data_IF_329213017610
#
_entry.id   IF_329213017610
#
_cell.length_a   1.000
_cell.length_b   1.000
_cell.length_c   1.000
_cell.angle_alpha   90.00
_cell.angle_beta   90.00
_cell.angle_gamma   90.00
#
_symmetry.space_group_name_H-M   'P 1'
#
loop_
_entity.id
_entity.type
_entity.pdbx_description
1 polymer ?
#
# COMPACT_ATOMS: atom_id res chain seq x y z
N UNK A 1 -43.61 -69.03 -6.63
CA UNK A 1 -43.28 -68.31 -6.15
C UNK A 1 -42.90 -66.95 -6.41
N UNK A 2 -44.08 -65.98 -5.91
CA UNK A 2 -44.01 -65.01 -6.94
C UNK A 2 -43.17 -64.00 -6.16
N UNK A 3 -42.29 -62.99 -7.08
CA UNK A 3 -40.54 -62.37 -6.69
C UNK A 3 -41.28 -60.81 -7.35
N UNK A 4 -41.58 -59.89 -6.33
CA UNK A 4 -41.70 -58.84 -7.08
C UNK A 4 -40.39 -57.61 -6.95
N UNK A 5 -40.46 -57.49 -7.86
CA UNK A 5 -39.29 -56.28 -7.74
C UNK A 5 -39.73 -55.08 -7.96
N UNK A 6 -39.33 -53.78 -6.83
CA UNK A 6 -39.70 -52.44 -7.15
C UNK A 6 -38.60 -51.86 -7.96
N UNK A 7 -39.16 -51.02 -8.66
CA UNK A 7 -38.00 -50.19 -9.33
C UNK A 7 -37.99 -48.65 -8.36
N UNK A 8 -36.75 -47.71 -8.33
CA UNK A 8 -36.88 -46.62 -7.85
C UNK A 8 -36.83 -45.77 -8.91
N UNK A 9 -37.60 -44.84 -9.69
CA UNK A 9 -36.97 -43.56 -10.12
C UNK A 9 -36.27 -42.43 -9.00
N UNK A 10 -35.01 -42.60 -9.64
CA UNK A 10 -34.46 -41.58 -9.15
C UNK A 10 -35.11 -40.34 -9.76
N UNK A 11 -35.79 -39.35 -8.93
CA UNK A 11 -35.78 -37.76 -9.64
C UNK A 11 -34.74 -36.62 -9.32
N UNK A 12 -34.22 -36.81 -10.32
CA UNK A 12 -32.82 -35.61 -10.25
C UNK A 12 -32.92 -34.23 -9.59
N UNK A 13 -32.65 -33.84 -8.96
CA UNK A 13 -32.49 -32.80 -8.10
C UNK A 13 -31.20 -31.95 -8.99
N UNK A 14 -31.52 -31.24 -10.31
CA UNK A 14 -30.58 -30.36 -10.36
C UNK A 14 -30.15 -29.20 -9.36
N UNK A 15 -29.43 -28.95 -8.47
CA UNK A 15 -28.86 -28.17 -7.70
C UNK A 15 -28.49 -27.27 -8.94
N UNK A 16 -28.56 -25.91 -9.38
CA UNK A 16 -28.14 -24.59 -9.45
C UNK A 16 -27.50 -24.02 -8.51
N UNK A 17 -26.24 -24.22 -9.39
CA UNK A 17 -24.89 -23.81 -8.49
C UNK A 17 -25.46 -21.84 -8.77
N UNK A 18 -26.17 -21.25 -8.20
CA UNK A 18 -25.49 -20.20 -8.72
C UNK A 18 -24.50 -19.62 -8.36
N UNK A 19 -23.79 -19.45 -9.61
CA UNK A 19 -22.33 -18.52 -9.45
C UNK A 19 -22.60 -17.03 -8.77
N UNK A 20 -21.99 -17.00 -7.74
CA UNK A 20 -22.12 -15.37 -7.04
C UNK A 20 -21.10 -14.91 -7.95
N UNK A 21 -21.65 -14.07 -8.68
CA UNK A 21 -20.66 -13.15 -9.72
C UNK A 21 -20.49 -12.07 -8.40
N UNK A 22 -19.29 -11.82 -8.17
CA UNK A 22 -19.06 -10.51 -7.38
C UNK A 22 -19.23 -9.21 -8.08
N UNK A 23 -19.81 -8.32 -7.52
CA UNK A 23 -20.12 -6.91 -7.83
C UNK A 23 -18.91 -6.07 -8.74
N UNK A 24 -18.90 -5.73 -9.27
CA UNK A 24 -18.09 -4.82 -10.00
C UNK A 24 -17.52 -3.40 -8.79
N UNK A 25 -16.57 -2.96 -9.11
CA UNK A 25 -16.15 -1.58 -8.78
C UNK A 25 -17.02 -0.55 -8.66
N UNK A 26 -17.76 -0.73 -9.97
CA UNK A 26 -18.88 0.33 -10.64
C UNK A 26 -20.44 -0.17 -9.55
N UNK A 27 -20.61 -0.92 -8.82
CA UNK A 27 -21.74 -0.94 -7.91
C UNK A 27 -21.62 -0.80 -6.47
N UNK A 28 -20.34 -0.06 -6.15
CA UNK A 28 -20.40 0.87 -4.90
C UNK A 28 -20.75 1.79 -5.23
N UNK A 29 -21.87 2.51 -4.59
CA UNK A 29 -22.40 3.84 -4.17
C UNK A 29 -21.19 4.72 -3.54
N UNK A 30 -20.14 5.36 -4.83
CA UNK A 30 -19.32 6.05 -3.92
C UNK A 30 -19.44 7.27 -3.92
N UNK A 31 -20.87 7.93 -4.09
CA UNK A 31 -21.54 8.99 -3.91
C UNK A 31 -21.86 9.03 -2.40
N UNK A 32 -22.52 8.04 -2.11
CA UNK A 32 -22.57 7.82 0.04
C UNK A 32 -21.56 7.23 0.73
N UNK A 33 -20.27 7.19 0.02
CA UNK A 33 -19.41 6.87 0.75
C UNK A 33 -18.28 7.86 1.57
N UNK A 34 -18.07 8.04 2.27
CA UNK A 34 -17.30 9.03 3.22
C UNK A 34 -15.84 9.30 2.43
N UNK A 35 -15.64 10.44 2.34
CA UNK A 35 -14.07 10.38 1.78
C UNK A 35 -13.31 10.87 2.79
N UNK A 36 -12.66 10.71 2.74
CA UNK A 36 -10.80 11.42 3.41
C UNK A 36 -9.88 12.00 2.44
N UNK A 37 -9.50 13.49 2.33
CA UNK A 37 -8.39 14.07 2.04
C UNK A 37 -7.58 13.68 2.28
N UNK A 38 -6.35 12.83 1.98
CA UNK A 38 -5.14 12.83 2.13
C UNK A 38 -3.91 13.68 1.60
N UNK A 39 -3.19 13.99 2.26
CA UNK A 39 -2.13 15.29 1.24
C UNK A 39 -0.46 14.06 1.43
N UNK A 40 -0.39 13.50 -0.08
CA UNK A 40 0.50 13.01 -0.52
C UNK A 40 1.53 13.83 -0.95
N UNK A 41 2.83 13.97 -0.43
CA UNK A 41 3.70 14.67 -0.30
C UNK A 41 5.19 13.80 -1.37
N UNK A 42 6.23 14.97 -1.93
CA UNK A 42 7.19 13.90 -2.67
C UNK A 42 8.39 14.31 -0.88
N UNK A 43 8.38 12.98 -0.88
CA UNK A 43 9.37 12.89 0.38
C UNK A 43 11.21 12.77 -0.07
N UNK A 44 11.41 12.88 -1.27
CA UNK A 44 12.91 12.54 -1.53
C UNK A 44 13.02 11.22 -0.74
N UNK A 45 14.71 11.40 -0.61
CA UNK A 45 15.36 10.52 0.13
C UNK A 45 15.48 10.84 1.76
N UNK A 46 14.17 10.36 2.62
CA UNK A 46 14.07 10.64 3.74
C UNK A 46 14.12 9.16 4.25
N UNK A 47 14.75 8.74 4.67
CA UNK A 47 14.50 7.33 5.09
C UNK A 47 14.44 7.70 6.64
N UNK A 48 13.38 6.23 7.55
CA UNK A 48 13.18 6.01 8.91
C UNK A 48 14.20 6.32 9.97
N UNK A 49 15.67 5.92 9.36
CA UNK A 49 16.25 6.37 10.18
C UNK A 49 16.92 7.94 10.53
N UNK A 50 16.70 8.41 9.49
CA UNK A 50 16.68 10.01 9.25
C UNK A 50 15.41 10.79 9.97
N UNK A 51 14.32 10.34 10.23
CA UNK A 51 12.77 10.68 10.69
C UNK A 51 13.16 10.69 12.05
N UNK A 52 13.90 9.51 12.78
CA UNK A 52 14.03 9.10 14.02
C UNK A 52 15.56 10.21 14.37
N UNK A 53 15.84 11.13 13.87
CA UNK A 53 17.17 11.72 14.54
C UNK A 53 16.71 13.12 14.35
N UNK A 54 16.81 13.25 16.28
CA UNK A 54 16.16 14.72 15.94
C UNK A 54 16.90 16.19 15.89
N UNK A 55 18.33 15.84 15.44
CA UNK A 55 18.98 16.94 14.91
C UNK A 55 18.54 17.29 13.88
N UNK A 56 18.36 15.77 13.07
CA UNK A 56 18.09 15.75 11.62
C UNK A 56 16.51 16.18 11.41
N UNK A 57 15.62 16.01 12.20
CA UNK A 57 13.89 15.91 12.04
C UNK A 57 13.42 16.35 13.14
N UNK A 58 12.90 17.66 13.02
CA UNK A 58 12.30 18.18 14.56
C UNK A 58 11.16 17.34 15.15
N UNK A 59 10.54 16.55 14.48
CA UNK A 59 9.41 15.61 15.15
C UNK A 59 9.94 14.26 15.81
N UNK A 60 11.42 13.95 15.90
CA UNK A 60 11.63 12.74 16.11
C UNK A 60 11.40 12.64 17.46
N UNK A 61 11.80 13.81 18.78
CA UNK A 61 11.58 13.31 19.96
C UNK A 61 9.78 13.52 20.78
N UNK A 62 9.37 14.26 19.69
CA UNK A 62 8.11 14.14 19.97
C UNK A 62 7.44 12.60 19.34
N UNK A 63 7.76 11.84 18.38
CA UNK A 63 7.34 10.60 17.71
C UNK A 63 8.13 9.64 19.04
N UNK A 64 9.42 10.00 19.52
CA UNK A 64 9.79 9.15 20.85
C UNK A 64 8.78 9.22 22.15
N UNK A 65 8.10 10.40 21.90
CA UNK A 65 7.16 10.36 23.30
C UNK A 65 6.04 9.96 23.33
N UNK A 66 5.67 9.05 21.98
CA UNK A 66 4.71 8.44 22.14
C UNK A 66 3.68 8.85 20.47
N UNK A 67 3.91 10.05 20.28
CA UNK A 67 2.72 10.62 19.20
C UNK A 67 3.08 10.14 18.06
N UNK A 68 2.08 10.15 16.99
CA UNK A 68 2.27 9.88 15.45
C UNK A 68 2.72 10.53 14.69
N UNK A 69 3.10 10.51 13.42
CA UNK A 69 3.59 11.46 12.34
C UNK A 69 2.29 12.27 12.16
N UNK A 70 1.27 11.72 11.73
CA UNK A 70 0.09 12.56 11.82
C UNK A 70 -0.69 13.68 12.52
N UNK A 71 0.25 13.43 13.53
CA UNK A 71 -0.51 14.74 14.52
C UNK A 71 0.46 15.87 14.35
N UNK A 72 1.04 15.77 13.56
CA UNK A 72 2.30 17.07 13.46
C UNK A 72 1.73 17.65 11.68
N UNK A 73 2.01 16.13 10.72
CA UNK A 73 1.86 16.47 9.12
C UNK A 73 0.54 16.59 8.44
N UNK A 74 -0.81 16.10 9.28
CA UNK A 74 -2.16 16.31 8.84
C UNK A 74 -3.25 17.25 9.66
N UNK A 75 -2.30 18.43 10.35
CA UNK A 75 -3.15 19.40 10.87
C UNK A 75 -3.71 20.14 10.02
N UNK A 76 -5.38 20.48 10.39
CA UNK A 76 -6.13 21.14 9.49
C UNK A 76 -5.39 22.59 9.19
N UNK A 77 -5.21 22.99 8.31
CA UNK A 77 -4.73 24.31 8.03
C UNK A 77 -3.33 24.60 8.12
N UNK A 78 -2.34 23.27 7.98
CA UNK A 78 -1.20 23.73 8.08
C UNK A 78 -0.34 22.45 7.20
N UNK A 79 0.02 23.08 6.24
CA UNK A 79 0.89 23.21 5.30
C UNK A 79 1.78 21.90 5.14
N UNK A 80 2.72 21.94 6.19
CA UNK A 80 4.13 21.43 6.32
C UNK A 80 4.46 20.23 5.64
N UNK A 81 3.39 19.09 4.97
CA UNK A 81 4.00 18.33 4.65
C UNK A 81 4.36 18.69 3.33
N UNK A 82 3.27 19.72 2.40
CA UNK A 82 3.04 19.98 1.09
C UNK A 82 4.28 20.88 1.38
N UNK A 83 4.78 21.80 1.96
CA UNK A 83 5.82 22.79 2.19
C UNK A 83 6.75 21.97 2.23
N UNK A 84 7.07 21.18 2.98
CA UNK A 84 8.21 20.23 2.89
C UNK A 84 8.39 19.38 1.39
N UNK A 85 7.07 18.74 1.04
CA UNK A 85 7.24 18.14 -0.15
C UNK A 85 8.01 19.12 -1.20
N UNK A 86 7.41 20.25 -1.66
CA UNK A 86 8.07 21.47 -2.17
C UNK A 86 9.37 21.93 -2.57
N UNK A 87 9.59 21.74 -1.13
CA UNK A 87 11.54 22.19 -0.93
C UNK A 87 12.30 20.96 -1.28
N UNK A 88 12.01 20.05 -0.66
CA UNK A 88 12.22 18.58 -1.09
C UNK A 88 12.07 18.34 -3.04
N UNK A 89 10.85 19.12 -3.83
CA UNK A 89 10.89 18.67 -5.02
C UNK A 89 11.49 19.85 -5.35
N UNK A 90 11.87 20.73 -4.90
CA UNK A 90 13.37 21.94 -5.58
C UNK A 90 14.39 21.68 -5.16
N UNK A 91 14.97 20.48 -4.76
CA UNK A 91 16.43 19.86 -4.00
C UNK A 91 16.34 21.31 -3.39
N UNK A 92 15.90 21.50 -2.09
CA UNK A 92 16.59 22.31 -1.02
C UNK A 92 17.11 21.07 0.12
N UNK A 93 16.26 20.47 -0.06
CA UNK A 93 16.64 19.52 1.09
C UNK A 93 16.24 18.10 0.52
N UNK A 94 17.19 17.12 0.95
CA UNK A 94 16.33 15.22 0.75
C UNK A 94 16.46 14.79 -0.75
N UNK A 95 16.92 15.06 -1.65
CA UNK A 95 17.01 15.18 -3.22
C UNK A 95 18.27 15.81 -3.59
N UNK A 96 19.05 14.77 -4.23
CA UNK A 96 20.23 14.82 -4.40
C UNK A 96 20.21 15.11 -6.01
N UNK A 97 18.45 14.73 -6.88
CA UNK A 97 18.46 15.19 -8.08
C UNK A 97 17.26 14.80 -8.59
N UNK A 98 16.90 16.59 -8.17
CA UNK A 98 15.43 17.15 -8.49
C UNK A 98 14.89 16.58 -10.41
N UNK A 99 14.02 16.38 -10.06
CA UNK A 99 13.01 16.34 -11.06
C UNK A 99 12.07 17.71 -11.52
N UNK A 100 12.93 18.09 -12.73
CA UNK A 100 12.11 19.30 -13.08
C UNK A 100 10.19 19.40 -13.01
N UNK A 101 9.86 20.28 -12.37
CA UNK A 101 8.38 20.51 -12.64
C UNK A 101 7.79 19.26 -11.73
N UNK A 102 8.18 18.70 -10.43
CA UNK A 102 7.45 17.58 -9.96
C UNK A 102 6.74 17.87 -9.16
N UNK A 103 5.25 17.67 -9.18
CA UNK A 103 4.93 18.33 -7.53
C UNK A 103 5.44 18.33 -6.85
N UNK A 104 5.72 18.93 -5.37
CA UNK A 104 5.78 18.48 -4.23
C UNK A 104 5.08 18.06 -3.20
N UNK A 105 3.38 17.96 -3.45
CA UNK A 105 2.19 17.15 -2.78
C UNK A 105 1.07 17.03 -3.95
N UNK A 106 0.09 16.22 -3.83
CA UNK A 106 -0.89 16.06 -3.99
C UNK A 106 -2.05 15.95 -2.97
N UNK A 107 -3.71 16.30 -3.34
CA UNK A 107 -4.23 15.83 -2.30
C UNK A 107 -4.81 14.50 -3.11
N UNK A 108 -5.20 13.65 -2.15
CA UNK A 108 -6.08 12.07 -2.78
C UNK A 108 -6.97 12.47 -1.55
N UNK A 109 -8.19 12.10 -2.65
CA UNK A 109 -9.84 11.67 -1.51
C UNK A 109 -9.66 10.19 -1.68
N UNK A 110 -9.41 9.92 -0.42
CA UNK A 110 -9.22 8.51 -0.37
C UNK A 110 -10.86 8.05 0.45
N UNK A 111 -12.06 7.28 -0.40
CA UNK A 111 -12.78 6.28 0.01
C UNK A 111 -12.50 4.68 0.42
N UNK A 112 -12.86 3.96 1.33
CA UNK A 112 -13.06 3.05 1.98
C UNK A 112 -14.28 2.27 1.67
N UNK A 113 -14.63 1.19 1.27
CA UNK A 113 -15.97 0.60 1.79
C UNK A 113 -15.75 -0.96 1.49
N UNK A 114 -17.21 -1.48 2.11
CA UNK A 114 -16.95 -3.03 1.81
C UNK A 114 -18.13 -3.31 1.78
N UNK A 115 -18.31 -4.62 0.85
CA UNK A 115 -19.20 -5.74 1.34
C UNK A 115 -19.54 -6.79 1.75
N UNK A 116 -20.38 -7.52 1.66
CA UNK A 116 -20.07 -9.67 2.74
C UNK A 116 -19.10 -9.78 2.33
N UNK A 117 -18.21 -9.61 0.60
CA UNK A 117 -16.85 -10.43 0.42
C UNK A 117 -15.94 -9.87 -0.13
N UNK A 118 -15.62 -8.51 -0.27
CA UNK A 118 -14.79 -7.62 -0.94
C UNK A 118 -14.82 -6.33 -0.13
N UNK A 119 -12.92 -5.91 0.24
CA UNK A 119 -13.19 -4.76 0.33
C UNK A 119 -12.45 -4.00 -0.59
N UNK A 120 -12.94 -2.40 -0.55
CA UNK A 120 -12.33 -1.41 -1.71
C UNK A 120 -11.74 -0.56 -1.65
N UNK A 121 -11.04 0.26 -1.83
CA UNK A 121 -10.48 1.57 -1.96
C UNK A 121 -10.53 2.24 -3.24
N UNK A 122 -11.16 3.04 -2.57
CA UNK A 122 -11.18 4.16 -4.23
C UNK A 122 -10.01 5.29 -3.64
N UNK A 123 -9.35 5.82 -4.72
CA UNK A 123 -8.05 6.76 -4.92
C UNK A 123 -8.66 7.83 -5.92
N UNK A 124 -8.51 8.95 -5.66
CA UNK A 124 -8.67 10.22 -6.35
C UNK A 124 -8.01 11.34 -6.05
N UNK A 125 -6.92 11.54 -7.37
CA UNK A 125 -5.84 12.59 -6.73
C UNK A 125 -5.53 12.89 -8.58
N UNK A 126 -5.16 14.63 -8.42
CA UNK A 126 -4.95 15.15 -9.76
C UNK A 126 -3.70 14.76 -10.56
N UNK A 127 -3.69 14.23 -11.95
CA UNK A 127 -2.24 13.73 -12.61
C UNK A 127 -1.20 15.31 -12.48
N UNK A 128 -0.32 14.66 -12.53
CA UNK A 128 0.61 15.47 -12.29
C UNK A 128 2.14 14.92 -13.54
N UNK A 129 1.98 15.25 -14.35
CA UNK A 129 2.64 15.04 -15.76
C UNK A 129 4.26 15.40 -15.33
N UNK A 130 5.41 14.60 -15.47
CA UNK A 130 6.84 15.58 -15.93
C UNK A 130 7.25 15.06 -17.16
N UNK A 131 7.88 16.38 -17.43
CA UNK A 131 8.50 16.52 -18.85
C UNK A 131 10.17 15.42 -18.27
N UNK A 132 10.37 15.23 -18.97
CA UNK A 132 11.95 14.24 -18.79
C UNK A 132 11.96 12.86 -19.13
N UNK A 133 13.28 12.45 -18.43
CA UNK A 133 13.11 10.95 -18.36
C UNK A 133 12.66 10.30 -17.27
N UNK A 134 11.75 9.50 -17.30
CA UNK A 134 10.63 8.68 -16.20
C UNK A 134 11.55 7.73 -15.57
N UNK A 135 11.12 7.50 -14.25
CA UNK A 135 11.64 6.63 -13.47
C UNK A 135 10.80 5.44 -13.46
N UNK A 136 9.72 5.04 -14.32
CA UNK A 136 9.13 3.85 -15.56
C UNK A 136 8.39 4.48 -16.65
N UNK A 137 9.38 4.07 -17.39
CA UNK A 137 9.03 4.43 -19.17
C UNK A 137 7.40 3.82 -19.40
N UNK A 138 7.03 2.63 -18.71
CA UNK A 138 6.21 1.50 -19.38
C UNK A 138 4.74 1.98 -18.48
N UNK A 139 4.80 3.04 -17.43
CA UNK A 139 3.58 3.31 -16.87
C UNK A 139 3.47 4.99 -16.60
N UNK A 140 2.37 5.68 -16.76
CA UNK A 140 2.41 7.26 -16.26
C UNK A 140 2.47 7.23 -14.91
N UNK A 141 1.56 6.42 -14.43
CA UNK A 141 1.32 6.25 -12.64
C UNK A 141 1.61 5.01 -12.28
N UNK A 142 2.11 4.96 -11.02
CA UNK A 142 1.80 3.80 -10.20
C UNK A 142 1.42 4.31 -9.07
N UNK A 143 0.33 3.40 -8.56
CA UNK A 143 -0.66 4.45 -6.97
C UNK A 143 -0.44 2.72 -6.26
N UNK A 144 0.19 2.69 -5.28
CA UNK A 144 0.09 1.34 -4.30
C UNK A 144 -0.42 2.12 -2.50
N UNK A 145 -1.07 1.53 -1.82
CA UNK A 145 -1.44 1.35 -0.92
C UNK A 145 -0.47 0.28 0.07
N UNK A 146 -0.26 -0.01 1.32
CA UNK A 146 0.11 -1.16 2.29
C UNK A 146 -0.63 -1.31 3.29
N UNK A 147 -1.23 -2.36 4.01
CA UNK A 147 -1.83 -2.60 4.92
C UNK A 147 -1.33 -3.74 6.04
N UNK A 148 -1.37 -3.31 6.79
CA UNK A 148 -1.27 -4.04 8.68
C UNK A 148 -2.53 -4.12 8.96
N UNK A 149 -2.65 -5.87 10.01
CA UNK A 149 -3.87 -5.95 10.71
C UNK A 149 -3.10 -5.58 12.28
N UNK A 150 -2.13 -4.62 12.67
CA UNK A 150 -1.74 -4.39 14.20
C UNK A 150 -0.42 -5.44 14.71
N UNK A 151 -0.11 -6.01 13.07
CA UNK A 151 1.25 -6.97 13.67
C UNK A 151 2.44 -6.21 13.11
N UNK A 152 2.66 -5.06 13.06
CA UNK A 152 4.01 -4.63 12.63
C UNK A 152 3.60 -2.91 13.48
N UNK A 153 4.28 -3.12 14.44
CA UNK A 153 3.96 -1.61 15.45
C UNK A 153 4.50 -0.17 14.88
N UNK A 154 5.33 -0.63 13.85
CA UNK A 154 5.68 0.69 13.44
C UNK A 154 5.11 1.51 12.30
N UNK A 155 4.36 0.40 11.34
CA UNK A 155 3.26 0.67 10.22
C UNK A 155 2.09 2.00 10.92
N UNK A 156 1.94 1.20 12.38
CA UNK A 156 0.46 2.06 12.58
C UNK A 156 1.11 2.97 13.49
N UNK A 157 2.37 3.32 13.23
CA UNK A 157 2.44 4.95 13.95
C UNK A 157 3.45 5.81 12.71
N UNK A 158 3.36 5.06 11.84
CA UNK A 158 4.64 5.76 10.46
C UNK A 158 3.86 5.14 9.39
N UNK A 159 3.09 4.47 8.82
CA UNK A 159 2.54 4.04 7.41
C UNK A 159 3.51 3.92 6.81
N UNK A 160 3.53 3.80 5.91
CA UNK A 160 4.85 3.21 4.72
C UNK A 160 6.46 4.06 4.81
N UNK A 161 6.45 4.80 6.06
CA UNK A 161 7.74 4.93 6.69
C UNK A 161 8.22 4.18 7.04
N UNK A 162 7.97 3.11 7.58
CA UNK A 162 8.03 1.89 8.60
C UNK A 162 8.73 1.10 7.41
N UNK A 163 8.98 1.21 6.27
CA UNK A 163 9.73 0.16 4.78
C UNK A 163 10.55 0.98 4.54
N UNK A 164 11.19 2.38 4.86
CA UNK A 164 11.91 3.61 4.21
C UNK A 164 12.70 3.07 4.73
N UNK A 165 14.27 2.69 4.40
CA UNK A 165 15.56 2.45 4.93
C UNK A 165 16.42 3.31 4.22
N UNK A 166 17.62 3.50 5.32
CA UNK A 166 18.94 4.51 4.59
C UNK A 166 19.38 3.49 3.44
N UNK A 167 19.82 1.83 3.65
CA UNK A 167 20.25 1.19 2.74
C UNK A 167 19.62 0.76 1.97
N UNK A 168 18.32 1.52 1.31
CA UNK A 168 17.49 1.29 0.26
C UNK A 168 17.89 1.39 -0.83
N UNK A 169 17.79 0.68 -2.49
CA UNK A 169 18.66 1.27 -3.19
C UNK A 169 17.99 2.25 -3.62
N UNK A 170 19.40 2.92 -4.13
CA UNK A 170 18.65 4.30 -4.31
C UNK A 170 18.60 5.68 -3.16
N UNK A 171 18.68 4.97 -1.85
CA UNK A 171 18.90 5.74 -0.72
C UNK A 171 20.47 6.08 -0.14
N UNK A 172 20.48 7.08 0.70
CA UNK A 172 22.26 7.41 0.78
C UNK A 172 22.73 6.29 1.08
N UNK A 173 22.69 5.54 1.54
CA UNK A 173 23.77 4.36 2.29
C UNK A 173 23.29 2.92 1.94
N UNK A 174 22.53 2.78 -0.16
CA UNK A 174 22.00 2.33 -0.54
C UNK A 174 23.35 1.31 -1.40
N UNK A 175 24.13 2.38 -1.94
CA UNK A 175 25.63 1.60 -2.45
C UNK A 175 24.97 0.88 -4.23
N UNK A 176 25.63 0.03 -4.78
CA UNK A 176 25.07 -0.74 -5.90
C UNK A 176 24.43 -1.60 -5.64
N UNK A 177 23.81 -2.03 -4.09
CA UNK A 177 22.96 -2.85 -4.25
C UNK A 177 21.22 -2.82 -4.71
N UNK A 178 20.50 -4.12 -4.54
CA UNK A 178 19.20 -4.20 -4.98
C UNK A 178 18.21 -3.55 -3.52
N UNK A 179 19.06 -3.64 -2.88
CA UNK A 179 17.61 -3.73 -1.69
C UNK A 179 16.29 -3.44 -1.45
N UNK A 180 15.59 -3.12 -1.54
CA UNK A 180 13.51 -2.80 -1.80
C UNK A 180 13.46 -2.82 -0.46
N UNK A 181 12.33 -2.55 0.10
CA UNK A 181 11.52 -2.04 0.98
C UNK A 181 11.39 -3.19 1.58
N UNK A 182 11.86 -2.94 3.49
CA UNK A 182 11.35 -4.21 4.25
C UNK A 182 11.09 -3.68 5.61
N UNK A 183 10.84 -4.52 6.47
CA UNK A 183 10.42 -4.28 7.90
C UNK A 183 11.45 -4.82 8.94
N UNK A 184 11.55 -3.27 10.00
CA UNK A 184 13.27 -3.77 11.02
C UNK A 184 12.97 -5.33 11.54
N UNK A 185 11.69 -6.01 11.53
CA UNK A 185 11.20 -7.28 11.99
C UNK A 185 12.03 -7.94 11.75
N UNK A 186 12.09 -8.00 10.42
CA UNK A 186 13.29 -9.13 9.50
C UNK A 186 14.79 -8.99 9.79
N UNK A 187 15.29 -7.93 10.48
CA UNK A 187 16.36 -7.18 10.21
C UNK A 187 17.10 -8.10 12.14
N UNK A 188 18.38 -8.31 11.74
CA UNK A 188 19.51 -8.53 13.18
C UNK A 188 19.60 -7.40 13.77
N UNK A 189 19.38 -6.28 13.15
CA UNK A 189 19.91 -5.39 13.81
C UNK A 189 19.74 -3.77 13.09
N UNK A 190 18.73 -2.84 13.42
CA UNK A 190 18.98 -1.81 12.69
C UNK A 190 20.04 -0.89 13.45
N UNK A 191 20.96 0.11 12.06
CA UNK A 191 21.65 1.24 12.34
C UNK A 191 20.88 2.30 11.60
N UNK A 192 21.96 3.61 12.24
CA UNK A 192 21.56 4.47 11.39
C UNK A 192 21.86 4.93 9.45
N UNK A 193 22.37 3.26 9.01
CA UNK A 193 22.53 3.13 7.77
C UNK A 193 21.55 2.28 7.24
N UNK A 194 20.45 1.76 8.29
CA UNK A 194 19.69 0.71 7.66
C UNK A 194 20.36 -0.31 8.86
N UNK A 195 19.43 -1.53 8.54
CA UNK A 195 19.38 -2.60 8.71
C UNK A 195 20.25 -3.85 7.59
N UNK A 196 21.54 -4.01 7.59
CA UNK A 196 22.05 -4.94 6.52
C UNK A 196 22.00 -6.01 6.39
N UNK A 197 21.66 -6.96 8.22
CA UNK A 197 21.54 -8.04 7.81
C UNK A 197 20.28 -8.65 8.17
N UNK A 198 19.74 -9.80 7.37
CA UNK A 198 18.57 -10.10 6.93
C UNK A 198 18.56 -11.31 8.17
N UNK A 199 17.66 -11.71 8.94
CA UNK A 199 17.28 -12.84 9.90
C UNK A 199 17.26 -13.92 9.17
N UNK A 200 17.98 -15.04 9.61
CA UNK A 200 17.94 -16.86 8.91
C UNK A 200 16.18 -16.64 8.36
N UNK A 201 16.29 -17.26 7.27
CA UNK A 201 14.65 -17.55 6.46
C UNK A 201 14.17 -18.54 7.43
N UNK A 202 14.40 -19.61 8.48
CA UNK A 202 13.35 -20.03 9.35
C UNK A 202 12.49 -19.25 10.40
N UNK A 203 13.36 -18.13 10.62
CA UNK A 203 12.92 -16.83 11.30
C UNK A 203 12.23 -16.27 10.74
N UNK A 204 12.10 -15.75 9.36
CA UNK A 204 11.87 -14.84 8.57
C UNK A 204 10.01 -15.48 8.23
N UNK A 205 10.04 -17.20 7.77
CA UNK A 205 9.16 -17.69 7.91
C UNK A 205 8.10 -18.07 9.20
N UNK A 206 8.88 -18.08 10.09
CA UNK A 206 8.08 -17.52 11.97
C UNK A 206 7.14 -16.40 11.62
N UNK A 207 8.03 -15.34 11.08
CA UNK A 207 7.82 -13.71 11.39
C UNK A 207 6.67 -13.82 10.41
N UNK A 208 6.43 -14.75 8.69
CA UNK A 208 5.51 -14.59 7.89
C UNK A 208 4.53 -15.38 8.39
N UNK A 209 4.37 -16.60 9.07
CA UNK A 209 3.24 -17.32 9.62
C UNK A 209 2.53 -16.66 10.49
N UNK A 210 3.30 -15.83 11.64
CA UNK A 210 2.97 -15.28 12.64
C UNK A 210 1.76 -13.96 11.96
N UNK A 211 1.92 -13.41 10.76
CA UNK A 211 1.28 -12.61 10.45
C UNK A 211 1.92 -11.11 10.43
N UNK A 212 3.15 -11.38 10.77
CA UNK A 212 4.42 -10.03 10.51
C UNK A 212 4.69 -9.79 9.85
N UNK A 213 4.50 -8.91 8.79
CA UNK A 213 4.49 -8.80 7.61
C UNK A 213 3.73 -7.17 7.01
N UNK A 214 3.97 -6.76 5.69
CA UNK A 214 2.53 -5.98 5.19
C UNK A 214 2.20 -6.21 4.42
N UNK A 215 1.00 -6.10 3.98
CA UNK A 215 0.40 -6.29 2.31
C UNK A 215 0.73 -5.03 1.47
N UNK A 216 1.23 -5.27 0.18
CA UNK A 216 1.02 -4.01 -0.43
C UNK A 216 -0.06 -4.20 -1.96
N UNK A 217 -0.83 -3.32 -2.07
CA UNK A 217 -1.44 -3.28 -3.78
C UNK A 217 -1.76 -2.42 -4.00
N UNK A 218 -1.03 -2.12 -5.54
CA UNK A 218 -0.33 -1.09 -6.39
C UNK A 218 -1.34 -1.66 -7.50
N UNK A 219 -1.99 -0.33 -8.26
CA UNK A 219 -2.47 -0.07 -9.82
C UNK A 219 -1.36 0.44 -10.62
N UNK A 220 -1.12 -0.21 -11.39
CA UNK A 220 -0.02 0.66 -12.54
C UNK A 220 -1.01 1.11 -13.94
N UNK A 221 -0.98 2.76 -14.01
CA UNK A 221 -1.75 3.12 -14.78
C UNK A 221 -1.13 3.90 -15.86
N UNK A 222 -1.83 3.87 -17.00
CA UNK A 222 -1.84 4.51 -18.27
C UNK A 222 -2.89 5.31 -18.73
N UNK A 223 -3.10 6.48 -19.58
CA UNK A 223 -4.50 6.84 -19.94
C UNK A 223 -4.53 5.99 -20.95
N UNK A 224 -5.96 6.14 -21.35
CA UNK A 224 -6.72 5.07 -22.08
C UNK A 224 -6.57 3.46 -22.02
N UNK A 225 -6.04 3.02 -21.34
CA UNK A 225 -5.39 1.84 -20.80
C UNK A 225 -6.11 0.74 -19.50
N UNK A 226 -6.39 -0.20 -19.80
CA UNK A 226 -7.12 -0.77 -18.14
C UNK A 226 -5.81 -0.82 -17.21
N UNK A 227 -6.25 -0.89 -15.95
CA UNK A 227 -5.09 -0.48 -14.85
C UNK A 227 -4.74 -2.20 -14.68
N UNK A 228 -3.09 -1.87 -14.09
CA UNK A 228 -2.29 -3.35 -14.19
C UNK A 228 -2.46 -3.56 -11.95
N UNK A 229 -2.96 -4.65 -12.11
CA UNK A 229 -3.18 -5.09 -10.89
C UNK A 229 -1.65 -5.47 -9.98
N UNK A 230 -0.93 -5.11 -9.16
CA UNK A 230 -0.01 -5.96 -8.61
C UNK A 230 0.02 -6.16 -7.30
N UNK A 231 0.04 -7.24 -6.41
CA UNK A 231 0.14 -6.93 -5.18
C UNK A 231 1.13 -8.21 -4.61
N UNK A 232 1.42 -8.21 -3.11
CA UNK A 232 2.46 -8.67 -2.32
C UNK A 232 2.35 -8.88 -1.00
N UNK A 233 4.05 -8.63 -0.32
CA UNK A 233 4.01 -8.46 0.83
C UNK A 233 5.36 -7.62 1.17
N UNK A 234 5.64 -7.03 2.03
CA UNK A 234 6.67 -6.82 2.92
C UNK A 234 6.93 -7.43 4.01
N UNK A 235 8.29 -8.21 3.92
CA UNK A 235 9.07 -8.71 4.96
C UNK A 235 10.73 -8.27 5.20
N UNK A 236 11.25 -8.93 4.94
CA UNK A 236 12.46 -8.98 4.13
C UNK A 236 12.67 -8.33 3.04
N UNK A 237 11.99 -8.26 1.98
CA UNK A 237 12.24 -7.47 0.74
C UNK A 237 10.68 -6.96 0.26
N UNK A 238 10.42 -6.56 -0.47
CA UNK A 238 9.41 -6.33 -1.43
C UNK A 238 9.10 -7.67 -2.14
N UNK A 239 8.06 -8.56 -1.96
CA UNK A 239 8.08 -9.09 -2.63
C UNK A 239 6.48 -9.29 -3.33
N UNK A 240 6.65 -9.66 -4.81
CA UNK A 240 4.89 -9.42 -5.51
C UNK A 240 4.53 -11.19 -5.68
N UNK A 241 3.12 -11.23 -5.81
CA UNK A 241 2.90 -12.69 -5.84
C UNK A 241 2.51 -12.90 -7.41
N UNK A 242 2.85 -13.80 -7.91
CA UNK A 242 2.59 -14.03 -9.17
C UNK A 242 1.42 -14.53 -9.60
N UNK A 243 0.61 -14.64 -8.74
CA UNK A 243 -1.06 -14.78 -9.05
C UNK A 243 -2.04 -13.37 -8.32
N UNK A 244 -1.93 -12.08 -8.51
CA UNK A 244 -2.43 -10.89 -7.85
C UNK A 244 -4.05 -11.58 -7.31
N UNK A 245 -4.57 -11.49 -5.99
CA UNK A 245 -6.16 -11.76 -5.60
C UNK A 245 -6.52 -10.48 -5.55
N UNK A 246 -6.25 -8.97 -5.64
CA UNK A 246 -5.97 -7.90 -5.56
C UNK A 246 -6.15 -7.27 -7.51
N UNK A 247 -7.69 -6.59 -7.30
CA UNK A 247 -8.38 -6.32 -8.47
C UNK A 247 -7.89 -4.83 -8.64
N UNK A 248 -7.70 -4.10 -9.90
CA UNK A 248 -7.35 -2.88 -10.01
C UNK A 248 -8.60 -2.08 -11.13
N UNK A 249 -8.75 -1.25 -10.56
CA UNK A 249 -9.78 -0.42 -12.15
C UNK A 249 -9.44 1.06 -11.86
N UNK A 250 -8.90 1.66 -13.21
CA UNK A 250 -8.40 2.85 -13.13
C UNK A 250 -8.79 4.09 -14.57
N UNK A 251 -8.99 4.91 -14.18
CA UNK A 251 -9.27 6.15 -15.24
C UNK A 251 -8.56 7.67 -14.88
N UNK A 252 -8.08 8.27 -16.53
CA UNK A 252 -7.44 9.61 -16.35
C UNK A 252 -9.23 9.80 -16.69
N UNK A 253 -9.55 11.13 -15.95
CA UNK A 253 -10.94 11.93 -16.44
C UNK A 253 -11.02 13.43 -15.65
N UNK A 254 -11.28 14.22 -16.74
CA UNK A 254 -11.12 15.58 -16.04
C UNK A 254 -9.99 15.62 -15.68
N UNK A 255 -8.85 15.44 -15.78
CA UNK A 255 -7.05 15.61 -15.03
C UNK A 255 -7.08 15.13 -13.99
N UNK A 256 -7.70 13.99 -13.18
CA UNK A 256 -7.60 13.39 -12.05
C UNK A 256 -8.00 11.68 -12.20
N UNK A 257 -6.98 10.84 -12.05
CA UNK A 257 -6.92 9.56 -12.14
C UNK A 257 -7.96 9.00 -11.06
N UNK A 258 -8.97 8.26 -11.55
CA UNK A 258 -9.75 7.78 -10.14
C UNK A 258 -9.24 6.18 -10.20
N UNK A 259 -9.09 5.46 -9.33
CA UNK A 259 -8.46 4.06 -9.22
C UNK A 259 -9.38 3.52 -7.71
N UNK A 260 -9.53 2.35 -8.00
CA UNK A 260 -10.05 1.39 -7.24
C UNK A 260 -9.52 0.00 -7.36
N UNK A 261 -8.58 -0.11 -6.17
CA UNK A 261 -8.34 -1.15 -5.79
C UNK A 261 -9.52 -2.21 -4.78
N UNK A 262 -9.10 -3.37 -5.04
CA UNK A 262 -9.91 -4.22 -4.20
C UNK A 262 -9.95 -5.71 -4.06
N UNK A 263 -10.17 -6.63 -3.10
CA UNK A 263 -9.61 -7.70 -2.98
C UNK A 263 -10.80 -8.62 -1.95
N UNK A 264 -11.16 -9.85 -1.86
CA UNK A 264 -11.78 -10.13 -0.76
C UNK A 264 -11.54 -10.04 0.42
N UNK A 265 -12.27 -10.19 1.52
CA UNK A 265 -12.08 -10.22 2.89
C UNK A 265 -10.91 -11.09 3.63
N UNK A 266 -11.60 -12.54 2.94
CA UNK A 266 -10.97 -13.58 2.84
C UNK A 266 -10.30 -13.83 1.75
N UNK A 267 -9.04 -13.46 1.73
CA UNK A 267 -7.95 -14.19 0.91
C UNK A 267 -7.33 -15.18 0.36
N UNK A 268 -7.14 -15.82 1.90
CA UNK A 268 -6.40 -16.84 2.32
C UNK A 268 -5.12 -16.42 1.78
N UNK A 269 -3.99 -17.71 2.30
CA UNK A 269 -2.63 -17.21 2.28
C UNK A 269 -2.16 -16.75 0.71
N UNK A 270 -1.19 -16.00 0.77
CA UNK A 270 -0.49 -15.47 1.66
C UNK A 270 -0.99 -14.13 2.11
N UNK A 271 -2.26 -13.65 1.84
CA UNK A 271 -2.74 -12.43 2.35
C UNK A 271 -3.30 -12.86 3.94
N UNK A 272 -3.51 -11.22 4.36
CA UNK A 272 -3.79 -10.91 5.88
C UNK A 272 -6.01 -11.33 5.77
N UNK A 273 -6.34 -11.60 6.53
CA UNK A 273 -7.58 -11.46 6.71
C UNK A 273 -8.20 -10.64 7.26
N UNK A 274 -9.28 -10.33 6.50
CA UNK A 274 -10.15 -9.07 6.96
C UNK A 274 -11.08 -9.34 7.42
N UNK A 275 -11.32 -9.24 8.95
CA UNK A 275 -12.54 -9.42 10.17
C UNK A 275 -13.30 -8.21 9.98
N UNK A 276 -14.48 -8.25 9.83
CA UNK A 276 -15.47 -6.87 10.57
C UNK A 276 -14.65 -6.27 11.82
N UNK A 277 -15.16 -5.24 12.62
CA UNK A 277 -14.90 -4.36 13.24
C UNK A 277 -13.59 -4.40 14.12
N UNK A 278 -12.64 -5.11 13.69
CA UNK A 278 -11.35 -4.92 13.64
C UNK A 278 -10.57 -3.59 12.88
N UNK A 279 -9.49 -3.00 13.47
CA UNK A 279 -8.99 -1.76 12.83
C UNK A 279 -7.76 -2.29 12.08
N UNK A 280 -7.75 -1.75 11.18
CA UNK A 280 -6.37 -1.84 10.38
C UNK A 280 -5.49 -0.46 9.67
N UNK A 281 -4.47 -0.66 9.77
CA UNK A 281 -3.39 0.41 9.41
C UNK A 281 -3.54 0.91 7.73
N UNK A 282 -3.67 1.67 6.96
CA UNK A 282 -3.29 1.73 5.75
C UNK A 282 -2.14 3.26 5.63
N UNK A 283 -1.47 2.47 4.68
CA UNK A 283 -0.23 3.57 4.39
C UNK A 283 0.29 3.44 3.29
#
# INVERSE_FOLDING_TARGET
MKSVRFSPSFAGVALAAAALWAAPAGAVDWAGVAGKDVTMFYPGQAPFEWVLTGTEHSGAPVFKDGKNCHECHDLPGKSEAATMGKKIAAGEKLEPTPIAGKAGSITANIKVAKDADKLYVRLEFPDTPVAGAKMDPDNAVKVTMMLDNGKVPEFARMGCWATCHDNLATMPSGGTGDTSKYIKQSRVKMTRQGGADVKPADELEKLRADGVFLEYWQAKLNPGKPAVAVDGFILDKRAANASPAVTAEGKLEGGKWVVVLSRKLAAGAPYKELAAGKPYSLG
#
